data_IF_357987283648
#
_entry.id   IF_357987283648
#
_cell.length_a   1.000
_cell.length_b   1.000
_cell.length_c   1.000
_cell.angle_alpha   90.00
_cell.angle_beta   90.00
_cell.angle_gamma   90.00
#
_symmetry.space_group_name_H-M   'P 1'
#
loop_
_entity.id
_entity.type
_entity.pdbx_description
1 polymer ?
#
# COMPACT_ATOMS: atom_id res chain seq x y z
N UNK A 1 -45.41 19.42 -39.72
CA UNK A 1 -46.21 20.31 -38.51
C UNK A 1 -47.06 18.79 -37.86
N UNK A 2 -46.07 17.96 -37.94
CA UNK A 2 -46.02 16.36 -37.42
C UNK A 2 -45.99 16.19 -35.74
N UNK A 3 -47.02 15.98 -35.12
CA UNK A 3 -47.42 15.92 -33.62
C UNK A 3 -47.32 14.44 -33.45
N UNK A 4 -45.84 13.90 -33.16
CA UNK A 4 -46.06 13.01 -32.79
C UNK A 4 -45.88 12.52 -31.44
N UNK A 5 -47.48 11.51 -31.85
CA UNK A 5 -47.47 10.96 -29.74
C UNK A 5 -47.22 10.13 -29.49
N UNK A 6 -46.43 9.05 -30.54
CA UNK A 6 -45.70 7.72 -30.02
C UNK A 6 -44.09 8.80 -29.48
N UNK A 7 -44.00 9.82 -29.97
CA UNK A 7 -42.29 10.17 -29.09
C UNK A 7 -42.27 10.41 -28.29
N UNK A 8 -42.87 10.85 -27.58
CA UNK A 8 -42.77 10.97 -25.88
C UNK A 8 -42.82 9.68 -25.29
N UNK A 9 -43.90 8.73 -25.85
CA UNK A 9 -44.14 7.65 -24.81
C UNK A 9 -42.46 6.76 -25.16
N UNK A 10 -42.08 6.81 -26.21
CA UNK A 10 -40.74 6.12 -26.46
C UNK A 10 -39.60 6.70 -25.45
N UNK A 11 -40.04 8.21 -25.62
CA UNK A 11 -38.76 8.92 -24.77
C UNK A 11 -39.13 8.58 -23.64
N UNK A 12 -40.24 8.35 -22.80
CA UNK A 12 -40.53 8.02 -21.50
C UNK A 12 -40.03 6.49 -20.99
N UNK A 13 -40.10 6.28 -21.75
CA UNK A 13 -39.76 4.65 -22.14
C UNK A 13 -37.93 4.27 -21.93
N UNK A 14 -37.82 5.07 -22.92
CA UNK A 14 -35.71 4.74 -22.76
C UNK A 14 -35.58 5.72 -21.76
N UNK A 15 -35.87 7.27 -21.16
CA UNK A 15 -35.56 7.60 -19.97
C UNK A 15 -35.89 6.48 -18.09
N UNK A 16 -37.08 5.99 -18.40
CA UNK A 16 -37.13 5.15 -17.53
C UNK A 16 -36.43 3.65 -17.35
N UNK A 17 -36.31 3.35 -18.68
CA UNK A 17 -34.96 1.76 -18.78
C UNK A 17 -33.79 2.32 -18.42
N UNK A 18 -33.54 3.86 -19.00
CA UNK A 18 -32.11 4.22 -18.31
C UNK A 18 -32.02 4.03 -17.03
N UNK A 19 -32.83 4.80 -16.10
CA UNK A 19 -32.76 4.74 -14.78
C UNK A 19 -32.78 3.70 -14.10
N UNK A 20 -33.40 2.55 -14.78
CA UNK A 20 -33.61 1.27 -14.14
C UNK A 20 -31.91 -0.01 -14.21
N UNK A 21 -31.86 0.52 -15.93
CA UNK A 21 -30.48 -0.08 -15.98
C UNK A 21 -29.19 0.55 -15.47
N UNK A 22 -29.07 1.92 -14.47
CA UNK A 22 -28.26 2.90 -13.93
C UNK A 22 -28.66 2.04 -12.29
N UNK A 23 -29.55 1.93 -12.03
CA UNK A 23 -29.75 1.30 -10.72
C UNK A 23 -29.60 -0.03 -10.39
N UNK A 24 -29.41 -0.79 -11.07
CA UNK A 24 -29.25 -2.51 -11.66
C UNK A 24 -27.40 -2.68 -11.54
N UNK A 25 -26.83 -1.28 -12.52
CA UNK A 25 -25.21 -1.34 -12.72
C UNK A 25 -25.02 -0.96 -10.90
N UNK A 26 -25.41 -0.18 -10.09
CA UNK A 26 -24.83 0.06 -9.22
C UNK A 26 -25.15 -0.83 -7.86
N UNK A 27 -26.17 -1.31 -8.17
CA UNK A 27 -26.35 -2.54 -7.64
C UNK A 27 -25.30 -3.52 -7.82
N UNK A 28 -25.45 -3.89 -8.93
CA UNK A 28 -24.51 -5.26 -9.33
C UNK A 28 -22.49 -4.44 -9.04
N UNK A 29 -22.57 -3.33 -8.72
CA UNK A 29 -20.90 -3.26 -8.69
C UNK A 29 -21.04 -3.27 -6.88
N UNK A 30 -22.23 -2.81 -6.67
CA UNK A 30 -21.89 -3.10 -5.07
C UNK A 30 -22.29 -4.01 -4.57
N UNK A 31 -22.61 -5.53 -5.28
CA UNK A 31 -22.66 -6.87 -4.46
C UNK A 31 -21.48 -7.10 -5.01
N UNK A 32 -20.35 -6.64 -6.19
CA UNK A 32 -19.59 -7.17 -6.84
C UNK A 32 -18.42 -6.83 -5.83
N UNK A 33 -18.75 -5.80 -5.60
CA UNK A 33 -17.27 -5.58 -4.48
C UNK A 33 -17.36 -6.68 -2.69
N UNK A 34 -18.82 -6.44 -2.07
CA UNK A 34 -18.87 -7.08 -0.80
C UNK A 34 -18.11 -8.91 -1.38
N UNK A 35 -18.50 -9.41 -2.60
CA UNK A 35 -18.42 -10.66 -2.91
C UNK A 35 -16.68 -10.56 -2.80
N UNK A 36 -16.34 -9.68 -3.52
CA UNK A 36 -14.37 -9.91 -3.90
C UNK A 36 -14.15 -9.50 -2.12
N UNK A 37 -14.87 -8.75 -1.42
CA UNK A 37 -14.36 -8.47 -0.08
C UNK A 37 -14.35 -10.12 0.38
N UNK A 38 -15.55 -10.95 0.51
CA UNK A 38 -15.74 -11.86 1.13
C UNK A 38 -15.06 -13.27 0.95
N UNK A 39 -14.11 -13.21 -0.14
CA UNK A 39 -13.59 -14.04 -0.91
C UNK A 39 -12.31 -13.69 -0.28
N UNK A 40 -12.08 -12.21 -0.85
CA UNK A 40 -10.82 -12.21 0.09
C UNK A 40 -10.32 -12.66 1.95
N UNK A 41 -11.21 -12.24 2.24
CA UNK A 41 -11.20 -12.88 4.04
C UNK A 41 -11.32 -14.60 4.04
N UNK A 42 -12.39 -15.12 3.20
CA UNK A 42 -12.01 -16.38 3.25
C UNK A 42 -10.58 -16.67 2.98
N UNK A 43 -10.20 -16.37 2.24
CA UNK A 43 -8.72 -16.74 1.31
C UNK A 43 -7.87 -16.24 2.10
N UNK A 44 -7.86 -15.34 3.09
CA UNK A 44 -6.79 -14.84 4.26
C UNK A 44 -7.30 -16.10 5.52
N UNK A 45 -8.58 -16.58 5.91
CA UNK A 45 -8.51 -17.59 6.58
C UNK A 45 -7.93 -18.97 6.53
N UNK A 46 -8.06 -19.36 5.15
CA UNK A 46 -7.41 -20.56 4.72
C UNK A 46 -6.30 -20.78 4.66
N UNK A 47 -5.52 -19.67 3.97
CA UNK A 47 -4.31 -19.26 4.55
C UNK A 47 -3.74 -19.36 5.70
N UNK A 48 -4.25 -18.67 6.53
CA UNK A 48 -3.95 -18.78 8.31
C UNK A 48 -4.25 -19.85 8.54
N UNK A 49 -5.49 -20.67 7.94
CA UNK A 49 -5.28 -21.84 8.54
C UNK A 49 -4.10 -22.90 8.21
N UNK A 50 -3.87 -23.10 6.93
CA UNK A 50 -2.98 -23.60 6.16
C UNK A 50 -1.26 -23.73 6.88
N UNK A 51 -1.09 -22.76 7.03
CA UNK A 51 -0.26 -22.31 8.02
C UNK A 51 0.15 -22.74 9.46
N UNK A 52 -0.90 -22.22 9.96
CA UNK A 52 -1.10 -22.95 11.84
C UNK A 52 -1.39 -24.39 11.62
N UNK A 53 -1.75 -24.88 10.66
CA UNK A 53 -1.56 -26.43 10.47
C UNK A 53 -0.77 -27.17 10.43
N UNK A 54 1.02 -26.68 9.39
CA UNK A 54 1.70 -26.61 9.36
C UNK A 54 2.02 -27.45 7.75
N UNK A 55 0.77 -26.88 7.26
CA UNK A 55 0.18 -28.04 5.91
C UNK A 55 1.20 -27.00 4.84
N UNK A 56 1.46 -25.41 4.85
CA UNK A 56 2.17 -24.83 3.63
C UNK A 56 2.53 -23.70 4.57
N UNK A 57 3.39 -22.85 3.82
CA UNK A 57 3.27 -21.27 4.09
C UNK A 57 3.07 -20.69 2.86
N UNK A 58 1.27 -19.53 2.74
CA UNK A 58 1.28 -19.40 1.70
C UNK A 58 1.55 -17.73 1.42
N UNK A 59 2.64 -17.84 1.62
CA UNK A 59 2.67 -16.03 2.42
C UNK A 59 3.73 -15.83 1.24
N UNK A 60 3.68 -14.09 0.78
CA UNK A 60 5.78 -13.59 -0.04
C UNK A 60 6.40 -14.42 0.55
N UNK A 61 7.47 -14.93 0.38
CA UNK A 61 8.78 -15.01 1.08
C UNK A 61 10.13 -13.84 1.48
N UNK A 62 10.02 -12.92 0.85
CA UNK A 62 10.70 -11.87 0.50
C UNK A 62 11.91 -11.52 0.03
N UNK A 63 11.94 -12.64 -0.93
CA UNK A 63 13.56 -13.28 -1.71
C UNK A 63 14.13 -11.52 -2.56
N UNK A 64 13.21 -10.71 -2.79
CA UNK A 64 13.72 -9.87 -3.33
C UNK A 64 13.92 -8.89 -2.28
N UNK A 65 14.07 -8.91 -1.37
CA UNK A 65 14.62 -8.27 -0.42
C UNK A 65 16.16 -8.94 0.59
N UNK A 66 16.83 -10.11 -0.21
CA UNK A 66 17.49 -10.42 0.42
C UNK A 66 19.17 -9.34 -0.20
N UNK A 67 19.85 -9.35 1.09
CA UNK A 67 20.92 -8.31 1.09
C UNK A 67 21.98 -9.46 1.93
N UNK A 68 23.02 -10.22 1.01
CA UNK A 68 23.98 -11.15 1.10
C UNK A 68 25.21 -10.48 2.11
N UNK A 69 25.51 -9.29 1.94
CA UNK A 69 26.37 -8.22 2.85
C UNK A 69 25.84 -7.77 3.85
N UNK A 70 24.66 -7.90 4.26
CA UNK A 70 23.98 -7.28 5.35
C UNK A 70 24.50 -8.15 6.96
N UNK A 71 24.50 -7.15 7.88
CA UNK A 71 25.49 -7.73 9.26
C UNK A 71 25.06 -8.96 9.24
N UNK A 72 23.46 -9.48 9.07
CA UNK A 72 22.75 -10.75 9.91
C UNK A 72 21.78 -11.42 9.01
N UNK A 73 21.13 -10.29 8.15
CA UNK A 73 19.97 -10.94 7.35
C UNK A 73 20.45 -12.38 6.69
N UNK A 74 21.17 -12.47 6.34
CA UNK A 74 22.23 -14.01 5.29
C UNK A 74 22.18 -14.71 6.60
N UNK A 75 22.79 -14.68 7.31
CA UNK A 75 23.02 -15.79 8.62
C UNK A 75 21.88 -16.33 9.47
N UNK A 76 20.95 -15.17 9.75
CA UNK A 76 20.01 -15.39 10.33
C UNK A 76 18.41 -15.97 9.61
N UNK A 77 18.73 -16.07 8.33
CA UNK A 77 17.26 -16.82 7.45
C UNK A 77 16.46 -15.77 7.82
N UNK A 78 16.57 -14.24 7.48
CA UNK A 78 15.57 -13.17 7.75
C UNK A 78 14.62 -13.16 6.87
N UNK A 79 15.08 -13.43 5.16
CA UNK A 79 14.34 -13.61 3.95
C UNK A 79 14.32 -14.95 3.09
N UNK A 80 13.86 -15.31 2.19
CA UNK A 80 13.32 -16.24 1.55
C UNK A 80 12.55 -17.03 1.58
N UNK A 81 12.61 -18.21 1.16
CA UNK A 81 12.23 -19.65 1.65
C UNK A 81 12.01 -20.29 3.11
N UNK A 82 11.23 -20.95 3.49
CA UNK A 82 10.88 -20.95 4.52
C UNK A 82 11.38 -19.42 5.59
N UNK A 83 11.99 -18.77 5.77
CA UNK A 83 12.49 -17.53 6.73
C UNK A 83 12.00 -16.92 8.03
N UNK A 84 12.03 -15.88 8.25
CA UNK A 84 11.49 -15.50 9.30
C UNK A 84 10.31 -14.15 8.62
N UNK A 85 10.23 -13.68 7.74
CA UNK A 85 9.95 -12.76 6.84
C UNK A 85 8.87 -13.33 6.26
N UNK A 86 9.11 -14.71 5.31
CA UNK A 86 7.94 -15.67 4.89
C UNK A 86 6.93 -15.69 6.03
N UNK A 87 7.06 -16.36 7.38
CA UNK A 87 6.27 -17.00 8.42
C UNK A 87 6.22 -15.54 9.30
N UNK A 88 6.29 -14.24 8.99
CA UNK A 88 5.58 -13.01 9.19
C UNK A 88 4.78 -12.43 8.33
N UNK A 89 5.05 -12.35 7.41
CA UNK A 89 4.36 -11.44 6.34
C UNK A 89 2.61 -11.80 5.32
N UNK A 90 2.20 -10.44 5.92
CA UNK A 90 0.75 -10.64 6.09
C UNK A 90 0.25 -8.97 5.02
N UNK A 91 1.20 -8.99 4.51
CA UNK A 91 1.70 -7.37 3.57
C UNK A 91 0.97 -8.03 2.08
N UNK A 92 0.19 -6.59 1.46
CA UNK A 92 -0.36 -6.97 0.31
C UNK A 92 -0.05 -5.86 -0.80
N UNK A 93 0.67 -5.03 -0.22
CA UNK A 93 1.02 -3.72 -0.98
C UNK A 93 2.84 -4.27 -1.04
N UNK A 94 3.45 -3.41 -2.16
CA UNK A 94 5.16 -2.85 -2.40
C UNK A 94 5.14 -2.90 -0.97
N UNK A 95 5.29 -1.62 -0.65
CA UNK A 95 5.12 -0.61 0.44
C UNK A 95 5.04 -1.35 1.96
N UNK A 96 4.11 -2.20 2.31
CA UNK A 96 3.88 -2.62 3.22
C UNK A 96 5.39 -4.10 2.97
N UNK A 97 5.19 -4.51 2.66
CA UNK A 97 6.45 -5.36 2.26
C UNK A 97 7.90 -4.87 2.34
N UNK A 98 8.26 -4.11 1.72
CA UNK A 98 9.29 -3.27 2.00
C UNK A 98 9.05 -2.57 3.58
N UNK A 99 8.70 -2.04 3.76
CA UNK A 99 8.11 -1.82 5.32
C UNK A 99 8.74 -2.58 6.19
N UNK A 100 7.74 -3.90 6.04
CA UNK A 100 8.49 -5.03 7.15
C UNK A 100 9.52 -5.79 6.63
N UNK A 101 9.96 -5.54 5.83
CA UNK A 101 11.48 -6.18 5.56
C UNK A 101 12.49 -5.24 6.38
N UNK A 102 12.08 -3.34 5.94
CA UNK A 102 13.11 -2.73 6.86
C UNK A 102 12.85 -2.88 8.64
N UNK A 103 11.61 -3.07 8.99
CA UNK A 103 11.86 -3.72 10.29
C UNK A 103 12.63 -4.46 10.78
N UNK A 104 12.81 -5.78 9.79
CA UNK A 104 13.73 -6.90 9.90
C UNK A 104 14.92 -7.03 9.52
N UNK A 105 15.51 -5.61 9.10
CA UNK A 105 16.96 -5.44 9.10
C UNK A 105 17.95 -4.47 9.51
N UNK A 106 16.77 -3.53 10.30
CA UNK A 106 17.01 -2.07 10.83
C UNK A 106 16.40 -2.04 12.09
N UNK A 107 17.82 -1.28 13.04
CA UNK A 107 17.47 -1.76 14.38
C UNK A 107 16.12 -0.06 14.71
N UNK A 108 15.34 -0.25 15.53
CA UNK A 108 14.55 1.02 15.60
C UNK A 108 15.18 1.78 16.77
N UNK A 109 14.91 2.89 17.71
CA UNK A 109 15.16 3.56 18.52
C UNK A 109 14.69 2.98 19.92
N UNK A 110 15.26 3.21 21.16
CA UNK A 110 14.40 2.17 22.16
C UNK A 110 12.87 3.12 21.98
N UNK A 111 12.79 4.56 22.45
CA UNK A 111 11.80 4.99 22.39
C UNK A 111 10.75 4.73 21.36
N UNK A 112 11.12 4.44 20.17
CA UNK A 112 10.26 3.97 18.73
C UNK A 112 9.74 2.59 19.20
N UNK A 113 10.46 1.71 19.92
CA UNK A 113 10.58 -0.06 20.17
C UNK A 113 9.48 0.17 21.14
N UNK A 114 9.26 1.11 21.92
CA UNK A 114 8.20 1.02 22.96
C UNK A 114 7.26 1.18 22.36
N UNK A 115 7.09 2.43 21.58
CA UNK A 115 6.08 2.94 21.06
C UNK A 115 5.63 2.04 19.88
N UNK A 116 5.60 0.97 19.39
CA UNK A 116 5.42 0.13 17.96
C UNK A 116 5.36 -1.30 18.83
N UNK A 117 5.71 -1.65 19.79
CA UNK A 117 5.09 -2.35 20.69
C UNK A 117 3.95 -2.62 21.28
N UNK A 118 3.43 -0.75 21.63
CA UNK A 118 2.34 -0.68 22.28
C UNK A 118 1.04 -0.80 20.99
N UNK A 119 1.55 -0.57 19.69
CA UNK A 119 0.66 -0.09 18.03
C UNK A 119 0.55 -1.86 17.86
N UNK A 120 1.12 -2.36 18.57
CA UNK A 120 1.44 -4.07 17.79
C UNK A 120 0.31 -4.69 18.78
N UNK A 121 0.72 -4.52 20.03
CA UNK A 121 -0.76 -5.03 21.00
C UNK A 121 -1.73 -4.85 21.01
N UNK A 122 -2.09 -3.40 20.48
CA UNK A 122 -3.30 -2.81 20.60
C UNK A 122 -3.64 -3.40 19.07
N UNK A 123 -3.26 -3.51 17.82
CA UNK A 123 -3.95 -3.53 16.73
C UNK A 123 -4.23 -5.44 16.74
N UNK A 124 -3.31 -6.26 17.61
CA UNK A 124 -3.32 -7.64 17.84
C UNK A 124 -4.55 -8.08 17.84
N UNK A 125 -4.97 -7.44 18.93
CA UNK A 125 -6.42 -7.73 19.33
C UNK A 125 -7.99 -7.17 18.54
N UNK A 126 -7.96 -6.43 17.34
CA UNK A 126 -8.39 -6.41 16.79
C UNK A 126 -8.61 -7.23 15.60
N UNK A 127 -8.99 -8.34 15.46
CA UNK A 127 -9.50 -9.10 14.46
C UNK A 127 -9.77 -8.90 13.21
N UNK A 128 -10.97 -8.26 13.17
CA UNK A 128 -11.48 -7.64 12.16
C UNK A 128 -11.51 -7.04 11.54
N UNK A 129 -10.59 -5.64 12.03
CA UNK A 129 -9.92 -4.66 11.87
C UNK A 129 -8.75 -5.34 10.58
N UNK A 130 -8.09 -5.92 11.63
CA UNK A 130 -6.81 -6.54 10.71
C UNK A 130 -7.01 -7.38 9.87
N UNK A 131 -7.80 -8.33 9.82
CA UNK A 131 -8.47 -8.91 8.14
C UNK A 131 -9.02 -8.29 7.00
N UNK A 132 -10.01 -7.40 7.58
CA UNK A 132 -10.38 -6.43 6.72
C UNK A 132 -9.64 -5.33 5.68
N UNK A 133 -8.50 -5.10 6.70
CA UNK A 133 -7.59 -4.13 6.40
C UNK A 133 -6.59 -5.36 5.56
N UNK A 134 -5.93 -6.23 5.37
CA UNK A 134 -5.79 -7.21 4.50
C UNK A 134 -6.32 -7.67 3.52
N UNK A 135 -7.58 -7.73 3.61
CA UNK A 135 -8.46 -7.95 2.59
C UNK A 135 -8.74 -6.78 1.63
N UNK A 136 -8.55 -6.07 2.59
CA UNK A 136 -8.67 -4.66 1.36
C UNK A 136 -7.42 -4.23 0.20
N UNK A 137 -6.56 -4.78 1.27
CA UNK A 137 -4.70 -5.01 0.27
C UNK A 137 -5.14 -5.70 -0.62
N UNK A 138 -5.30 -6.87 -0.77
CA UNK A 138 -5.35 -8.01 -1.23
C UNK A 138 -6.52 -7.58 -3.12
N UNK A 139 -7.28 -6.40 -2.95
CA UNK A 139 -8.18 -6.32 -3.92
C UNK A 139 -8.02 -6.08 -5.08
N UNK A 140 -6.45 -5.89 -5.35
CA UNK A 140 -5.68 -5.53 -6.25
C UNK A 140 -4.14 -5.40 -6.18
N UNK A 141 -3.86 -5.95 -7.50
CA UNK A 141 -2.16 -6.09 -7.52
C UNK A 141 -1.77 -5.06 -7.12
N UNK A 142 -0.54 -5.23 -6.53
CA UNK A 142 0.54 -4.05 -6.26
C UNK A 142 1.79 -4.61 -7.00
N UNK A 143 2.47 -4.03 -7.25
CA UNK A 143 3.74 -3.86 -7.83
C UNK A 143 4.74 -2.83 -7.52
N UNK A 144 6.03 -3.46 -7.04
CA UNK A 144 6.99 -2.34 -7.33
C UNK A 144 7.40 -1.02 -8.44
N UNK A 145 6.73 -1.81 -10.11
CA UNK A 145 6.70 -0.86 -11.12
C UNK A 145 5.27 0.07 -10.88
N UNK A 146 4.16 -0.17 -9.95
CA UNK A 146 3.21 -0.06 -9.98
C UNK A 146 3.23 1.59 -8.93
N UNK A 147 3.73 1.48 -8.21
CA UNK A 147 4.68 2.06 -6.77
C UNK A 147 5.12 3.04 -7.96
N UNK A 148 6.54 2.82 -8.42
CA UNK A 148 7.46 3.35 -8.84
C UNK A 148 7.03 4.82 -9.68
N UNK A 149 5.99 3.86 -10.71
CA UNK A 149 5.27 4.88 -11.76
C UNK A 149 4.04 5.78 -11.50
N UNK A 150 3.61 5.86 -9.96
CA UNK A 150 3.08 6.84 -9.28
C UNK A 150 3.93 7.86 -8.76
N UNK A 151 4.94 7.26 -8.00
CA UNK A 151 5.75 8.76 -7.43
C UNK A 151 6.54 8.99 -8.30
N UNK A 152 6.60 8.45 -10.12
CA UNK A 152 7.40 9.00 -10.73
C UNK A 152 6.91 10.15 -11.52
N UNK A 153 5.14 9.64 -11.48
CA UNK A 153 4.37 10.52 -11.85
C UNK A 153 4.30 12.36 -11.16
N UNK A 154 4.44 11.58 -9.65
CA UNK A 154 4.45 13.12 -8.90
C UNK A 154 5.33 14.28 -9.00
N UNK A 155 6.61 13.30 -9.83
CA UNK A 155 7.63 14.20 -9.92
C UNK A 155 7.81 15.01 -11.11
N UNK A 156 7.06 14.92 -12.19
CA UNK A 156 6.88 15.42 -13.02
C UNK A 156 6.33 16.78 -13.27
N UNK A 157 7.08 17.57 -14.77
CA UNK A 157 6.55 19.18 -13.75
C UNK A 157 4.65 19.05 -14.67
N UNK A 158 4.23 20.42 -13.60
CA UNK A 158 2.77 20.62 -13.76
C UNK A 158 3.10 21.69 -14.67
N UNK A 159 2.68 21.83 -15.77
CA UNK A 159 2.56 23.17 -16.95
C UNK A 159 1.38 23.33 -16.23
N UNK A 160 1.37 24.66 -15.76
CA UNK A 160 0.55 26.00 -15.42
C UNK A 160 0.33 26.26 -16.68
N UNK A 161 -1.30 26.66 -16.48
CA UNK A 161 -2.15 27.04 -17.53
C UNK A 161 -2.36 29.18 -17.60
N UNK A 162 -2.50 29.59 -18.76
CA UNK A 162 -2.42 30.85 -18.77
C UNK A 162 -4.13 31.41 -18.12
N UNK A 163 -4.52 32.62 -17.49
CA UNK A 163 -5.56 32.87 -16.71
C UNK A 163 -6.62 33.12 -18.03
N UNK A 164 -6.39 33.35 -18.94
CA UNK A 164 -7.10 33.93 -20.46
C UNK A 164 -7.83 32.51 -20.53
N UNK A 165 -7.03 31.02 -20.84
CA UNK A 165 -7.52 30.26 -20.95
C UNK A 165 -8.26 29.21 -20.49
N UNK A 166 -8.73 30.20 -18.80
CA UNK A 166 -9.48 29.34 -17.82
C UNK A 166 -10.65 30.07 -18.42
N UNK A 167 -10.67 31.46 -18.59
CA UNK A 167 -11.74 31.88 -19.25
C UNK A 167 -12.12 31.49 -20.28
N UNK A 168 -11.76 31.24 -21.20
CA UNK A 168 -12.08 31.06 -22.60
C UNK A 168 -12.67 29.44 -22.69
N UNK A 169 -12.21 28.66 -21.53
CA UNK A 169 -12.76 27.30 -22.06
C UNK A 169 -13.75 27.19 -20.92
N UNK A 170 -14.82 28.26 -20.36
CA UNK A 170 -15.71 28.67 -19.88
C UNK A 170 -16.43 28.90 -20.95
N UNK A 171 -16.63 30.61 -21.73
CA UNK A 171 -16.75 31.33 -22.48
C UNK A 171 -17.31 30.70 -23.62
N UNK A 172 -16.12 29.25 -24.26
CA UNK A 172 -17.21 28.85 -25.34
C UNK A 172 -17.76 27.55 -25.29
N UNK A 173 -17.62 27.02 -24.10
CA UNK A 173 -19.40 26.32 -24.38
C UNK A 173 -20.15 26.84 -23.87
N UNK A 174 -20.13 27.53 -23.23
CA UNK A 174 -21.83 28.54 -22.98
C UNK A 174 -22.21 28.96 -24.17
N UNK A 175 -21.68 29.30 -25.03
CA UNK A 175 -21.78 29.93 -26.33
C UNK A 175 -22.52 28.59 -27.32
N UNK A 176 -21.47 27.84 -26.82
CA UNK A 176 -21.99 26.54 -28.06
C UNK A 176 -23.30 26.08 -27.67
N UNK A 177 -23.79 26.14 -26.22
CA UNK A 177 -24.89 25.45 -25.77
C UNK A 177 -25.86 26.60 -26.23
N UNK A 178 -25.91 27.92 -26.12
CA UNK A 178 -26.95 28.91 -26.23
C UNK A 178 -26.82 29.37 -27.77
N UNK A 179 -25.86 28.81 -28.56
CA UNK A 179 -26.46 28.98 -30.04
C UNK A 179 -27.22 27.15 -30.55
N UNK A 180 -26.60 25.88 -30.00
CA UNK A 180 -28.00 25.26 -29.82
C UNK A 180 -29.32 25.17 -29.52
N UNK A 181 -29.13 25.98 -28.93
CA UNK A 181 -30.80 26.34 -27.78
C UNK A 181 -31.46 27.14 -28.76
N UNK A 182 -30.86 28.53 -29.76
CA UNK A 182 -31.21 29.04 -30.54
C UNK A 182 -31.53 28.45 -31.62
N UNK A 183 -31.04 27.79 -31.98
CA UNK A 183 -31.08 26.54 -33.17
C UNK A 183 -32.73 26.23 -33.25
N UNK A 184 -32.74 25.28 -31.76
CA UNK A 184 -33.81 24.55 -31.49
C UNK A 184 -35.02 25.28 -31.60
N UNK A 185 -35.34 26.93 -31.01
CA UNK A 185 -36.10 27.25 -30.86
C UNK A 185 -36.85 28.46 -31.78
N UNK A 186 -35.39 29.10 -32.62
CA UNK A 186 -35.97 29.80 -33.80
C UNK A 186 -35.85 29.21 -35.53
N UNK A 187 -34.65 27.93 -35.59
CA UNK A 187 -34.54 27.15 -36.82
C UNK A 187 -33.85 28.16 -37.54
N UNK A 188 -33.10 28.15 -38.68
CA UNK A 188 -32.06 28.67 -39.43
C UNK A 188 -30.70 28.84 -39.56
N UNK A 189 -30.17 29.18 -40.69
CA UNK A 189 -28.48 28.57 -40.55
C UNK A 189 -27.45 29.36 -40.13
N UNK A 190 -28.14 30.82 -39.41
CA UNK A 190 -27.22 31.28 -38.62
C UNK A 190 -26.95 30.66 -37.12
N UNK A 191 -27.98 30.17 -36.66
CA UNK A 191 -27.66 29.41 -35.37
C UNK A 191 -27.12 28.44 -35.98
N UNK A 192 -27.50 27.47 -36.65
CA UNK A 192 -26.75 26.15 -37.07
C UNK A 192 -25.17 26.03 -37.41
N UNK A 193 -25.25 26.92 -38.25
CA UNK A 193 -23.40 27.42 -38.55
C UNK A 193 -22.60 27.84 -37.51
N UNK A 194 -23.30 28.73 -36.63
CA UNK A 194 -22.70 29.12 -35.39
C UNK A 194 -22.72 28.18 -34.33
N UNK A 195 -23.07 27.25 -33.95
CA UNK A 195 -23.10 26.14 -32.91
C UNK A 195 -21.75 24.97 -33.81
N UNK A 196 -22.04 24.85 -35.47
CA UNK A 196 -21.21 23.85 -35.95
C UNK A 196 -19.80 24.32 -35.69
N UNK A 197 -19.45 25.64 -36.24
CA UNK A 197 -18.49 26.18 -36.01
C UNK A 197 -17.81 26.08 -34.45
N UNK A 198 -18.30 26.60 -33.51
CA UNK A 198 -18.28 26.84 -31.81
C UNK A 198 -17.86 25.40 -31.83
N UNK A 199 -18.45 24.27 -31.75
CA UNK A 199 -17.90 22.63 -31.84
C UNK A 199 -16.93 22.27 -31.82
N UNK A 200 -16.70 22.84 -33.32
CA UNK A 200 -15.22 22.10 -33.88
C UNK A 200 -14.23 23.46 -33.83
N UNK A 201 -14.64 23.99 -33.04
CA UNK A 201 -13.01 25.00 -32.35
C UNK A 201 -12.64 24.82 -31.00
N UNK A 202 -14.08 23.84 -30.29
CA UNK A 202 -13.70 22.96 -28.62
C UNK A 202 -12.82 22.24 -29.70
N UNK A 203 -13.31 21.12 -30.25
CA UNK A 203 -12.71 20.20 -31.11
C UNK A 203 -11.15 20.57 -30.94
N UNK A 204 -10.99 21.81 -31.67
CA UNK A 204 -9.53 21.82 -31.79
C UNK A 204 -8.89 22.44 -30.56
N UNK A 205 -9.43 22.83 -29.82
CA UNK A 205 -8.75 22.88 -28.33
C UNK A 205 -8.37 21.99 -27.92
N UNK A 206 -9.22 20.97 -27.78
CA UNK A 206 -9.30 19.36 -27.33
C UNK A 206 -7.57 18.99 -27.90
N UNK A 207 -7.68 19.00 -29.04
CA UNK A 207 -6.28 18.38 -30.39
C UNK A 207 -5.33 19.08 -29.94
N UNK A 208 -5.37 20.71 -29.53
CA UNK A 208 -4.16 21.00 -29.11
C UNK A 208 -3.77 20.00 -27.45
N UNK A 209 -4.58 20.28 -26.84
CA UNK A 209 -4.64 19.75 -25.41
C UNK A 209 -4.37 18.17 -25.57
N UNK A 210 -4.29 17.05 -26.31
CA UNK A 210 -4.89 15.90 -26.39
C UNK A 210 -3.18 14.74 -26.17
N UNK A 211 -2.44 16.12 -26.35
CA UNK A 211 -0.58 14.75 -26.19
C UNK A 211 -0.62 15.31 -24.45
N UNK A 212 -1.06 16.71 -24.01
CA UNK A 212 -0.66 16.47 -22.64
C UNK A 212 -1.81 15.63 -22.14
N UNK A 213 -2.83 15.94 -22.39
CA UNK A 213 -3.90 14.78 -21.55
C UNK A 213 -3.19 13.21 -21.89
N UNK A 214 -3.25 13.08 -23.06
CA UNK A 214 -2.25 11.53 -22.54
C UNK A 214 -0.94 11.39 -22.01
N UNK A 215 -0.06 12.40 -21.96
CA UNK A 215 1.26 12.44 -21.10
C UNK A 215 0.88 11.88 -18.86
N UNK A 216 -0.36 13.00 -19.09
CA UNK A 216 -0.96 12.71 -17.60
C UNK A 216 -1.52 11.62 -17.48
N UNK A 217 -2.09 11.00 -18.54
CA UNK A 217 -2.97 9.56 -18.20
C UNK A 217 -1.64 8.19 -18.12
N UNK A 218 -1.46 8.02 -16.61
CA UNK A 218 -1.06 6.74 -15.83
C UNK A 218 -1.70 5.57 -16.94
N UNK A 219 -1.63 5.39 -18.14
CA UNK A 219 -1.90 4.33 -18.68
C UNK A 219 -2.34 2.67 -18.77
N UNK A 220 -2.29 2.63 -17.50
CA UNK A 220 -2.58 0.89 -16.86
C UNK A 220 -3.88 1.10 -15.92
N UNK A 221 -4.95 0.87 -16.38
CA UNK A 221 -5.90 0.42 -15.31
C UNK A 221 -5.67 -0.05 -14.34
N UNK A 222 -4.22 -1.05 -13.45
CA UNK A 222 -4.05 -1.14 -12.79
C UNK A 222 -3.67 0.29 -11.91
N UNK A 223 -3.02 0.77 -12.27
CA UNK A 223 -2.91 2.34 -11.13
C UNK A 223 -4.01 2.83 -10.75
N UNK A 224 -4.99 3.08 -11.24
CA UNK A 224 -6.24 3.68 -11.08
C UNK A 224 -6.89 2.32 -9.97
N UNK A 225 -6.71 1.36 -10.25
CA UNK A 225 -7.03 0.28 -9.10
C UNK A 225 -6.39 0.60 -7.54
N UNK A 226 -4.90 0.52 -8.13
CA UNK A 226 -4.17 0.92 -6.48
C UNK A 226 -4.43 2.22 -5.98
N UNK A 227 -4.64 3.21 -6.51
CA UNK A 227 -5.15 4.81 -5.86
C UNK A 227 -5.93 4.49 -5.29
N UNK A 228 -7.31 3.49 -5.43
CA UNK A 228 -8.36 3.28 -4.92
C UNK A 228 -8.52 2.15 -3.53
N UNK A 229 -7.35 1.35 -3.96
CA UNK A 229 -7.11 0.85 -2.64
C UNK A 229 -6.56 1.82 -1.70
N UNK A 230 -5.50 2.47 -1.69
CA UNK A 230 -5.18 3.23 -1.11
C UNK A 230 -5.49 4.09 -0.15
N UNK A 231 -6.46 4.66 -0.97
CA UNK A 231 -7.82 5.28 -0.43
C UNK A 231 -8.66 4.63 0.60
N UNK A 232 -9.06 3.48 0.14
CA UNK A 232 -9.65 2.94 1.15
C UNK A 232 -8.74 2.28 2.36
N UNK A 233 -7.87 2.05 2.08
CA UNK A 233 -6.62 1.70 2.96
C UNK A 233 -6.53 3.23 4.82
N UNK A 234 -6.51 4.08 3.24
CA UNK A 234 -6.61 5.30 4.17
C UNK A 234 -7.76 5.88 5.25
N UNK A 235 -8.76 5.59 4.51
CA UNK A 235 -10.23 5.52 5.20
C UNK A 235 -10.00 4.68 6.62
N UNK A 236 -9.73 3.17 6.30
CA UNK A 236 -9.77 2.86 7.24
C UNK A 236 -9.04 2.88 8.92
N UNK A 237 -7.84 3.64 8.24
CA UNK A 237 -6.92 3.93 9.51
C UNK A 237 -7.69 5.39 10.32
N UNK A 238 -8.07 6.44 9.06
CA UNK A 238 -8.59 7.22 9.36
C UNK A 238 -9.91 7.43 10.64
N UNK A 239 -10.72 6.57 10.03
CA UNK A 239 -12.06 5.89 10.31
C UNK A 239 -12.00 5.50 12.03
N UNK A 240 -11.22 4.77 12.25
CA UNK A 240 -10.58 4.27 13.26
C UNK A 240 -9.91 4.87 14.92
N UNK A 241 -10.64 4.47 15.82
CA UNK A 241 -10.11 5.01 17.10
C UNK A 241 -8.71 3.86 17.12
N UNK A 242 -7.74 4.69 17.61
CA UNK A 242 -6.57 4.23 18.40
C UNK A 242 -6.18 5.26 19.72
N UNK A 243 -5.63 3.78 20.18
CA UNK A 243 -5.00 4.55 21.99
C UNK A 243 -3.19 4.71 21.89
N UNK A 244 -2.65 3.57 21.06
CA UNK A 244 -1.28 4.00 21.41
C UNK A 244 -0.47 5.13 20.35
N UNK A 245 0.32 5.74 21.24
CA UNK A 245 0.82 7.10 20.28
C UNK A 245 0.92 6.71 18.83
N UNK A 246 2.21 5.92 18.52
CA UNK A 246 2.55 5.70 17.15
C UNK A 246 1.22 5.61 16.05
N UNK A 247 0.23 4.76 16.27
CA UNK A 247 -0.94 4.53 15.02
C UNK A 247 -1.83 5.87 15.49
N UNK A 248 -1.76 6.78 16.55
CA UNK A 248 -2.12 7.99 16.49
C UNK A 248 -1.06 9.29 15.75
N UNK A 249 -0.47 8.90 15.95
CA UNK A 249 0.96 9.79 14.79
C UNK A 249 0.79 9.27 13.57
N UNK A 250 0.52 8.24 12.62
CA UNK A 250 0.06 7.37 11.52
C UNK A 250 -0.99 8.83 11.13
N UNK A 251 -2.37 8.16 12.01
CA UNK A 251 -3.29 9.46 11.62
C UNK A 251 -3.39 10.76 10.90
N UNK A 252 -2.27 11.18 11.96
CA UNK A 252 -2.23 12.78 11.63
C UNK A 252 -1.50 13.01 10.80
N UNK A 253 -0.83 11.85 10.61
CA UNK A 253 0.17 12.62 9.24
C UNK A 253 -0.91 12.18 7.60
N UNK A 254 -2.14 11.24 7.88
CA UNK A 254 -3.06 11.28 7.03
C UNK A 254 -4.33 12.42 6.90
N UNK A 255 -3.67 13.95 7.32
CA UNK A 255 -4.33 15.05 7.91
C UNK A 255 -4.00 16.37 7.25
N UNK A 256 -4.34 17.02 6.48
CA UNK A 256 -3.63 17.83 5.58
C UNK A 256 -5.03 18.87 5.79
N UNK A 257 -5.00 20.37 6.07
CA UNK A 257 -5.83 21.17 6.44
C UNK A 257 -7.56 20.97 6.48
N UNK A 258 -7.36 19.83 7.68
CA UNK A 258 -8.67 19.33 7.78
C UNK A 258 -9.33 18.19 7.19
N UNK A 259 -8.70 18.16 5.96
CA UNK A 259 -9.03 17.35 4.67
C UNK A 259 -8.42 15.71 5.08
N UNK A 260 -8.94 14.82 4.70
CA UNK A 260 -8.10 13.68 4.99
C UNK A 260 -7.52 12.88 3.85
N UNK A 261 -6.43 12.09 3.88
CA UNK A 261 -5.87 11.59 2.71
C UNK A 261 -6.56 10.97 1.74
N UNK A 262 -7.89 10.36 2.41
CA UNK A 262 -8.20 8.80 1.68
C UNK A 262 -9.07 10.00 0.63
N UNK A 263 -9.85 11.11 0.84
CA UNK A 263 -10.21 12.45 -0.07
C UNK A 263 -9.88 12.65 -0.80
N UNK A 264 -8.53 13.04 -0.53
CA UNK A 264 -7.55 13.33 -1.59
C UNK A 264 -7.18 12.53 -2.62
N UNK A 265 -6.95 11.34 -1.97
CA UNK A 265 -6.80 10.17 -3.38
C UNK A 265 -7.60 9.23 -3.84
N UNK A 266 -9.21 9.61 -3.56
CA UNK A 266 -10.46 9.36 -3.84
C UNK A 266 -10.79 10.34 -4.86
N UNK A 267 -10.15 11.78 -4.61
CA UNK A 267 -10.69 12.87 -5.64
C UNK A 267 -9.72 12.47 -6.81
N UNK A 268 -8.35 12.16 -6.42
CA UNK A 268 -7.63 11.65 -7.63
C UNK A 268 -8.14 10.60 -8.33
N UNK A 269 -7.89 9.20 -7.90
CA UNK A 269 -9.23 8.27 -8.55
C UNK A 269 -9.81 8.83 -9.72
N UNK A 270 -11.14 9.50 -9.05
CA UNK A 270 -11.81 10.12 -10.20
C UNK A 270 -11.60 10.90 -10.89
N UNK A 271 -10.48 11.75 -10.82
CA UNK A 271 -10.26 12.57 -11.83
C UNK A 271 -9.69 11.64 -12.68
N UNK A 272 -8.58 10.72 -12.59
CA UNK A 272 -7.83 9.99 -13.39
C UNK A 272 -8.81 8.91 -14.34
N UNK A 273 -9.90 8.89 -13.29
CA UNK A 273 -11.45 7.47 -14.20
C UNK A 273 -12.01 8.66 -15.45
N UNK A 274 -12.11 10.31 -14.32
CA UNK A 274 -12.53 11.00 -15.89
C UNK A 274 -11.69 11.12 -17.31
N UNK A 275 -10.23 11.42 -17.02
CA UNK A 275 -9.12 11.44 -17.97
C UNK A 275 -9.63 10.05 -18.89
N UNK A 276 -9.42 8.99 -18.28
CA UNK A 276 -9.32 7.96 -19.01
C UNK A 276 -10.48 7.59 -20.17
N UNK A 277 -11.70 8.64 -19.84
CA UNK A 277 -13.13 8.44 -20.63
C UNK A 277 -12.45 8.97 -22.19
N UNK A 278 -11.20 9.77 -22.11
CA UNK A 278 -11.14 10.23 -23.52
C UNK A 278 -10.37 9.10 -24.47
N UNK A 279 -10.37 7.69 -24.06
CA UNK A 279 -10.57 7.13 -25.18
C UNK A 279 -11.63 6.14 -25.48
N UNK A 280 -12.65 6.77 -25.00
CA UNK A 280 -13.77 6.78 -25.93
C UNK A 280 -14.14 7.74 -26.71
N UNK A 281 -13.88 7.32 -28.28
CA UNK A 281 -13.99 8.83 -29.03
C UNK A 281 -15.30 9.20 -29.39
N UNK A 282 -16.90 8.84 -28.92
CA UNK A 282 -17.79 9.00 -29.34
C UNK A 282 -17.96 10.30 -28.16
N UNK A 283 -17.82 9.74 -27.13
CA UNK A 283 -17.84 10.43 -25.17
C UNK A 283 -16.68 11.59 -25.77
N UNK A 284 -15.52 11.45 -25.98
CA UNK A 284 -14.82 12.30 -26.25
C UNK A 284 -14.79 13.20 -27.08
N UNK A 285 -15.46 13.22 -28.59
CA UNK A 285 -16.16 14.27 -29.63
C UNK A 285 -17.12 15.01 -28.90
N UNK A 286 -18.51 14.25 -28.51
CA UNK A 286 -19.32 14.87 -27.45
C UNK A 286 -19.25 15.86 -26.27
N UNK A 287 -18.41 15.08 -25.29
CA UNK A 287 -18.32 15.91 -23.96
C UNK A 287 -17.27 17.18 -24.54
N UNK A 288 -16.35 16.59 -25.42
CA UNK A 288 -15.20 18.36 -25.77
C UNK A 288 -15.95 19.11 -26.46
N UNK A 289 -16.62 19.09 -27.49
CA UNK A 289 -17.09 19.68 -28.73
C UNK A 289 -18.44 20.72 -27.49
N UNK A 290 -19.03 19.80 -26.94
CA UNK A 290 -19.88 20.76 -25.89
C UNK A 290 -19.52 21.41 -24.79
N UNK A 291 -18.44 20.90 -24.08
CA UNK A 291 -18.35 21.55 -22.60
C UNK A 291 -17.07 21.25 -22.61
N UNK A 292 -16.16 21.36 -23.57
CA UNK A 292 -14.46 21.03 -22.71
C UNK A 292 -14.03 19.87 -21.94
N UNK A 293 -14.65 18.85 -21.65
CA UNK A 293 -14.82 18.55 -20.29
C UNK A 293 -13.41 17.70 -19.98
N UNK A 294 -12.60 17.39 -20.77
CA UNK A 294 -11.31 16.25 -20.99
C UNK A 294 -10.19 17.54 -20.83
N UNK A 295 -10.32 18.63 -21.16
CA UNK A 295 -9.49 20.50 -20.66
C UNK A 295 -9.63 20.66 -19.50
N UNK A 296 -11.15 20.37 -19.02
CA UNK A 296 -10.98 21.01 -17.67
C UNK A 296 -10.69 20.28 -16.75
N UNK A 297 -10.87 18.96 -16.99
CA UNK A 297 -10.59 17.32 -15.99
C UNK A 297 -8.88 17.72 -15.43
N UNK A 298 -8.11 18.29 -16.56
CA UNK A 298 -6.80 18.48 -17.11
C UNK A 298 -6.56 19.24 -15.95
N UNK A 299 -7.20 20.65 -15.88
CA UNK A 299 -6.74 21.92 -14.94
C UNK A 299 -7.02 21.41 -13.86
N UNK A 300 -8.22 20.65 -13.51
CA UNK A 300 -8.57 19.95 -11.74
C UNK A 300 -7.36 19.28 -11.57
N UNK A 301 -6.82 18.23 -12.44
CA UNK A 301 -5.84 17.02 -11.95
C UNK A 301 -4.76 17.69 -11.99
N UNK A 302 -3.77 18.93 -12.44
CA UNK A 302 -2.70 19.60 -12.14
C UNK A 302 -2.68 20.40 -10.90
N UNK A 303 -3.96 21.33 -11.00
CA UNK A 303 -4.42 21.48 -9.54
C UNK A 303 -4.19 20.69 -8.33
N UNK A 304 -4.58 19.95 -8.65
CA UNK A 304 -4.67 18.40 -7.60
C UNK A 304 -3.13 18.56 -7.10
N UNK A 305 -2.20 17.63 -8.50
CA UNK A 305 -0.67 17.71 -8.71
C UNK A 305 -0.35 18.19 -8.05
N UNK A 306 -0.53 19.95 -8.07
CA UNK A 306 0.63 21.26 -7.55
C UNK A 306 0.53 21.29 -5.91
N UNK A 307 -0.89 21.00 -5.56
CA UNK A 307 -1.27 20.76 -4.04
C UNK A 307 -0.99 19.50 -3.38
N UNK A 308 -1.12 18.32 -3.90
CA UNK A 308 -1.46 16.95 -2.71
C UNK A 308 -0.21 16.17 -3.41
N UNK A 309 0.71 16.24 -4.54
CA UNK A 309 1.40 15.35 -5.09
C UNK A 309 2.76 15.07 -4.27
N UNK A 310 3.24 16.10 -3.58
CA UNK A 310 3.93 16.08 -2.62
C UNK A 310 3.97 15.07 -1.47
N UNK A 311 2.49 15.11 -0.93
CA UNK A 311 2.00 14.02 0.58
C UNK A 311 2.23 12.75 -0.13
N UNK A 312 1.73 12.25 -1.40
CA UNK A 312 2.06 11.19 -1.64
C UNK A 312 3.25 9.84 -1.29
N UNK A 313 4.17 10.66 -1.19
CA UNK A 313 5.00 9.60 -0.59
C UNK A 313 4.64 9.16 0.96
N UNK A 314 4.58 10.28 1.57
CA UNK A 314 4.27 10.44 3.04
C UNK A 314 3.49 9.62 3.32
N UNK A 315 2.36 9.64 2.41
CA UNK A 315 0.73 8.37 2.88
C UNK A 315 1.23 7.30 2.67
N UNK A 316 1.49 7.25 1.89
CA UNK A 316 2.06 5.62 1.05
C UNK A 316 3.19 4.92 2.18
N UNK A 317 3.81 5.67 2.70
CA UNK A 317 5.08 5.20 3.58
C UNK A 317 4.23 5.36 5.07
N UNK A 318 3.13 5.73 5.65
CA UNK A 318 1.68 5.76 6.75
C UNK A 318 1.14 3.87 6.07
N UNK A 319 0.72 3.33 4.75
CA UNK A 319 0.31 2.37 4.34
C UNK A 319 1.24 1.58 4.62
N UNK A 320 2.40 1.39 4.02
CA UNK A 320 3.46 0.72 4.68
C UNK A 320 3.79 0.13 5.52
N UNK A 321 3.84 1.41 6.39
CA UNK A 321 3.64 1.58 7.93
C UNK A 321 2.57 0.32 8.60
N UNK A 322 1.81 0.94 9.10
CA UNK A 322 0.41 0.24 8.86
C UNK A 322 0.54 -1.65 8.70
N UNK A 323 0.46 -2.43 7.20
CA UNK A 323 0.67 -3.31 7.01
C UNK A 323 1.69 -4.00 7.48
N UNK A 324 3.01 -3.27 7.65
CA UNK A 324 3.74 -4.12 8.54
C UNK A 324 3.73 -4.02 10.31
N UNK A 325 3.10 -3.43 10.63
CA UNK A 325 2.33 -3.51 12.02
C UNK A 325 1.62 -4.53 12.42
N UNK A 326 0.74 -4.29 11.06
CA UNK A 326 -0.67 -5.34 11.16
C UNK A 326 0.00 -7.08 11.10
N UNK A 327 1.05 -7.20 10.32
CA UNK A 327 1.99 -8.37 10.10
C UNK A 327 2.61 -9.23 11.26
N UNK A 328 2.93 -8.35 11.41
CA UNK A 328 4.10 -8.21 13.25
C UNK A 328 2.58 -8.46 14.26
N UNK A 329 1.22 -8.17 14.47
CA UNK A 329 0.20 -8.04 15.05
C UNK A 329 -0.24 -9.21 14.56
N UNK A 330 -0.51 -9.71 13.72
CA UNK A 330 -0.46 -11.26 13.80
C UNK A 330 0.01 -12.13 14.02
N UNK A 331 1.09 -12.20 13.74
CA UNK A 331 2.22 -13.11 14.41
C UNK A 331 2.38 -13.17 16.30
N UNK A 332 1.96 -11.55 16.68
CA UNK A 332 1.58 -11.55 18.19
C UNK A 332 0.54 -12.03 18.31
N UNK A 333 -1.35 -12.56 17.94
CA UNK A 333 -1.95 -12.70 17.85
C UNK A 333 -1.92 -14.77 17.76
N UNK A 334 -1.22 -15.10 16.96
CA UNK A 334 -0.74 -16.39 16.81
C UNK A 334 0.03 -17.07 17.70
N UNK A 335 0.91 -16.20 18.53
CA UNK A 335 2.09 -17.14 19.41
C UNK A 335 1.50 -16.24 20.80
N UNK A 336 0.39 -16.17 21.88
CA UNK A 336 -0.13 -16.22 22.84
C UNK A 336 1.14 -16.51 24.37
N UNK A 337 2.09 -17.54 23.32
CA UNK A 337 2.50 -17.53 24.85
C UNK A 337 3.84 -16.79 24.86
N UNK A 338 4.62 -16.16 23.33
CA UNK A 338 5.36 -15.18 23.61
C UNK A 338 4.75 -13.83 24.21
N UNK A 339 6.54 -13.33 24.27
CA UNK A 339 6.37 -12.15 25.98
C UNK A 339 6.69 -11.18 24.80
N UNK A 340 6.05 -9.20 25.07
CA UNK A 340 6.93 -8.88 24.77
C UNK A 340 8.04 -8.27 25.92
N UNK A 341 9.65 -8.26 25.48
CA UNK A 341 10.90 -8.03 26.06
C UNK A 341 10.22 -6.77 26.84
N UNK A 342 11.07 -6.81 28.09
CA UNK A 342 11.19 -5.11 28.55
C UNK A 342 12.42 -4.48 28.28
N UNK A 343 12.34 -3.10 27.81
CA UNK A 343 13.53 -2.76 27.24
C UNK A 343 14.59 -2.40 28.62
N UNK A 344 16.02 -1.91 28.07
CA UNK A 344 17.02 -1.70 29.72
C UNK A 344 17.64 -1.06 29.14
N UNK A 345 18.63 0.13 30.09
CA UNK A 345 19.36 0.80 29.26
C UNK A 345 20.86 0.28 30.06
N UNK A 346 21.01 -0.81 31.10
CA UNK A 346 21.95 -1.39 31.30
C UNK A 346 23.02 -2.82 30.71
N UNK A 347 22.84 -2.42 29.63
CA UNK A 347 23.16 -3.34 29.06
C UNK A 347 22.94 -5.04 29.07
N UNK A 348 22.02 -5.22 29.46
CA UNK A 348 21.30 -6.07 30.04
C UNK A 348 20.69 -7.00 29.19
N UNK A 349 21.02 -8.07 28.66
CA UNK A 349 19.91 -9.24 27.76
C UNK A 349 19.92 -10.47 28.39
N UNK A 350 18.84 -10.66 28.54
CA UNK A 350 17.92 -12.16 29.46
C UNK A 350 16.67 -12.54 28.85
N UNK A 351 16.88 -14.31 28.90
CA UNK A 351 15.70 -14.74 28.29
C UNK A 351 15.34 -15.79 29.26
N UNK A 352 14.37 -16.26 29.43
CA UNK A 352 14.11 -16.91 29.95
C UNK A 352 12.86 -18.16 29.07
N UNK A 353 13.47 -19.49 28.65
CA UNK A 353 12.52 -20.52 27.57
C UNK A 353 13.19 -19.82 26.37
N UNK A 354 14.17 -19.25 25.95
CA UNK A 354 14.12 -18.80 24.98
C UNK A 354 14.10 -19.79 23.78
N UNK A 355 13.29 -19.75 22.63
CA UNK A 355 13.23 -20.82 21.89
C UNK A 355 13.44 -20.38 20.15
N UNK A 356 13.64 -21.04 19.43
CA UNK A 356 13.23 -20.57 17.72
C UNK A 356 12.10 -20.09 17.52
N UNK A 357 11.58 -19.38 17.04
CA UNK A 357 10.18 -19.01 16.70
C UNK A 357 9.58 -19.57 15.22
N UNK A 358 10.57 -20.28 14.48
CA UNK A 358 10.57 -21.06 13.00
C UNK A 358 10.45 -22.45 13.57
N UNK A 359 10.99 -22.89 14.64
CA UNK A 359 10.87 -24.03 15.19
C UNK A 359 9.48 -24.85 15.57
N UNK A 360 8.49 -25.74 15.45
CA UNK A 360 7.59 -26.30 15.74
C UNK A 360 7.68 -27.08 17.07
N UNK A 361 6.97 -26.30 18.33
CA UNK A 361 6.72 -26.24 19.64
C UNK A 361 7.23 -27.50 20.22
N UNK A 362 6.16 -28.68 19.58
CA UNK A 362 6.63 -30.24 19.85
C UNK A 362 7.83 -30.31 19.94
N UNK A 363 9.05 -29.85 18.96
CA UNK A 363 10.42 -30.11 18.85
C UNK A 363 11.18 -29.12 19.05
N UNK A 364 11.12 -28.04 19.52
CA UNK A 364 11.58 -26.83 20.39
C UNK A 364 11.85 -26.58 21.42
N UNK A 365 13.32 -26.94 21.64
CA UNK A 365 14.05 -26.98 23.19
C UNK A 365 14.24 -25.79 23.19
N UNK A 366 14.13 -25.18 24.68
CA UNK A 366 13.82 -23.92 24.77
C UNK A 366 15.10 -23.65 25.82
N UNK A 367 15.71 -22.27 26.10
CA UNK A 367 17.25 -22.47 27.28
C UNK A 367 17.19 -21.03 27.53
N UNK A 368 17.98 -20.86 28.46
CA UNK A 368 17.80 -19.59 29.72
C UNK A 368 19.32 -18.90 29.09
N UNK A 369 19.29 -17.79 28.64
CA UNK A 369 20.22 -16.90 28.63
C UNK A 369 20.30 -15.96 29.02
N UNK A 370 21.74 -15.16 29.84
CA UNK A 370 22.11 -13.82 31.03
C UNK A 370 23.46 -13.66 30.23
N UNK A 371 23.35 -12.40 30.25
CA UNK A 371 24.39 -11.51 29.86
C UNK A 371 23.56 -10.22 30.50
N UNK A 372 24.39 -10.01 32.24
CA UNK A 372 24.71 -9.30 32.82
C UNK A 372 26.09 -8.93 33.16
N UNK A 373 26.58 -9.55 34.10
CA UNK A 373 28.22 -9.21 34.55
C UNK A 373 29.28 -9.60 33.43
N UNK A 374 28.95 -11.20 32.99
CA UNK A 374 29.64 -11.71 31.91
C UNK A 374 28.90 -11.35 30.85
N UNK A 375 29.49 -10.17 29.94
CA UNK A 375 29.18 -9.69 28.33
C UNK A 375 30.10 -10.54 27.39
N UNK A 376 30.53 -11.95 27.88
CA UNK A 376 31.24 -12.74 26.87
C UNK A 376 30.52 -14.25 26.79
N UNK A 377 30.25 -15.49 26.31
CA UNK A 377 30.22 -16.22 26.31
C UNK A 377 30.80 -17.34 24.89
N UNK A 378 31.56 -18.74 25.58
CA UNK A 378 32.33 -19.40 24.87
C UNK A 378 31.39 -20.61 24.88
N UNK A 379 30.41 -20.94 23.63
CA UNK A 379 29.40 -22.13 23.51
C UNK A 379 30.16 -23.34 22.92
N UNK A 380 30.31 -24.78 24.09
CA UNK A 380 31.43 -25.35 23.27
C UNK A 380 30.60 -26.52 23.21
N UNK A 381 30.77 -27.96 23.29
CA UNK A 381 30.00 -29.09 23.00
C UNK A 381 30.39 -29.57 21.65
N UNK A 382 29.61 -31.22 21.40
CA UNK A 382 29.66 -31.83 19.76
C UNK A 382 28.97 -31.06 18.81
N UNK A 383 29.34 -31.23 17.42
CA UNK A 383 28.39 -30.52 16.05
C UNK A 383 27.08 -31.61 16.53
N UNK A 384 26.07 -31.14 15.78
CA UNK A 384 24.76 -31.61 16.10
C UNK A 384 24.39 -30.93 17.43
N UNK A 385 24.72 -30.99 18.69
CA UNK A 385 24.11 -30.53 19.84
C UNK A 385 22.97 -29.38 20.14
N UNK A 386 22.78 -28.60 19.04
CA UNK A 386 22.13 -27.38 18.93
C UNK A 386 22.75 -26.03 19.03
N UNK A 387 23.76 -26.31 19.03
CA UNK A 387 24.52 -24.60 19.23
C UNK A 387 24.26 -23.71 18.17
N UNK A 388 24.35 -24.05 17.06
CA UNK A 388 24.09 -23.26 15.36
C UNK A 388 22.55 -22.54 16.17
N UNK A 389 21.75 -23.97 16.74
CA UNK A 389 20.30 -23.58 16.60
C UNK A 389 19.73 -22.22 17.83
N UNK A 390 20.60 -22.49 18.67
CA UNK A 390 20.88 -21.63 19.86
C UNK A 390 21.34 -20.13 19.56
N UNK A 391 22.01 -19.99 18.60
CA UNK A 391 22.57 -18.93 18.42
C UNK A 391 21.75 -17.95 17.38
N UNK A 392 20.88 -18.72 16.63
CA UNK A 392 20.06 -18.42 15.96
C UNK A 392 18.98 -17.85 16.52
N UNK A 393 18.18 -18.42 17.43
CA UNK A 393 17.23 -18.39 18.32
C UNK A 393 17.46 -17.14 19.27
N UNK A 394 18.86 -16.72 19.57
CA UNK A 394 19.44 -15.54 20.46
C UNK A 394 18.63 -14.70 19.39
N UNK A 395 19.55 -14.64 18.00
CA UNK A 395 19.37 -13.62 16.96
C UNK A 395 18.70 -13.05 16.32
N UNK A 396 17.83 -13.92 16.19
CA UNK A 396 16.00 -14.00 15.57
C UNK A 396 15.41 -13.28 16.73
N UNK A 397 15.25 -13.57 17.99
CA UNK A 397 14.65 -12.78 18.93
C UNK A 397 15.45 -11.71 19.13
N UNK A 398 16.27 -11.31 19.57
CA UNK A 398 16.82 -9.85 19.20
C UNK A 398 16.70 -9.34 17.76
N UNK A 399 16.62 -9.72 16.64
CA UNK A 399 15.97 -9.07 15.69
C UNK A 399 14.27 -8.62 15.66
N UNK A 400 13.51 -9.28 16.34
CA UNK A 400 12.02 -9.35 16.50
C UNK A 400 12.06 -8.37 17.73
N UNK A 401 12.45 -8.12 18.94
CA UNK A 401 12.81 -7.18 19.92
C UNK A 401 12.92 -5.82 19.40
N UNK A 402 13.78 -5.92 18.29
CA UNK A 402 14.67 -4.59 17.57
C UNK A 402 13.22 -3.87 16.89
N UNK A 403 12.39 -4.67 16.01
CA UNK A 403 11.10 -4.72 15.76
C UNK A 403 9.99 -4.28 16.52
N UNK A 404 10.28 -4.19 17.70
CA UNK A 404 8.91 -4.15 18.87
C UNK A 404 8.18 -5.32 18.48
N UNK A 405 8.24 -6.34 17.91
CA UNK A 405 8.02 -7.78 18.04
C UNK A 405 7.60 -8.44 19.56
N UNK A 406 6.49 -9.34 19.88
CA UNK A 406 7.25 -10.09 20.96
C UNK A 406 7.92 -11.45 20.49
N UNK A 407 8.89 -12.10 21.49
CA UNK A 407 9.61 -12.70 21.46
C UNK A 407 9.50 -14.05 21.90
N UNK A 408 9.71 -15.32 20.90
CA UNK A 408 9.88 -16.33 21.45
C UNK A 408 10.84 -16.68 23.17
N UNK A 409 9.95 -16.59 24.05
CA UNK A 409 10.32 -16.77 25.13
C UNK A 409 9.14 -16.04 26.24
N UNK A 410 9.22 -17.39 27.57
CA UNK A 410 8.74 -16.62 28.82
C UNK A 410 9.06 -15.65 29.16
N UNK A 411 9.85 -14.99 29.09
CA UNK A 411 10.42 -13.77 29.71
C UNK A 411 11.68 -13.09 29.58
N UNK A 412 11.73 -11.88 28.84
CA UNK A 412 12.65 -11.26 28.44
C UNK A 412 12.69 -9.68 29.05
N UNK A 413 14.16 -9.69 29.08
CA UNK A 413 15.15 -7.88 29.40
C UNK A 413 15.79 -7.66 28.78
N UNK A 414 15.82 -6.89 27.81
CA UNK A 414 16.73 -6.88 26.45
C UNK A 414 17.23 -5.33 26.40
N UNK A 415 18.54 -5.16 26.61
CA UNK A 415 19.44 -3.79 26.08
C UNK A 415 19.39 -3.61 24.54
N UNK A 416 18.55 -3.02 23.63
CA UNK A 416 18.60 -2.98 22.06
C UNK A 416 20.08 -2.83 21.46
N UNK A 417 20.55 -3.50 20.92
CA UNK A 417 21.61 -3.51 20.10
C UNK A 417 21.69 -4.11 18.47
N UNK A 418 22.98 -3.35 18.40
CA UNK A 418 22.87 -4.10 16.48
C UNK A 418 23.71 -5.20 16.77
N UNK A 419 23.15 -6.08 16.05
CA UNK A 419 23.57 -7.36 15.68
C UNK A 419 24.52 -7.35 14.77
N UNK A 420 25.68 -8.36 14.92
CA UNK A 420 26.50 -9.04 13.80
C UNK A 420 26.54 -10.16 13.91
N UNK A 421 26.75 -11.14 12.98
CA UNK A 421 26.52 -12.84 12.87
C UNK A 421 28.00 -12.66 11.93
N UNK A 422 28.30 -13.95 12.13
CA UNK A 422 29.44 -14.49 11.11
C UNK A 422 29.01 -16.16 11.43
N UNK A 423 28.25 -16.97 10.84
CA UNK A 423 27.77 -18.38 10.76
C UNK A 423 28.12 -19.10 9.91
N UNK A 424 27.60 -18.32 8.30
CA UNK A 424 27.84 -18.82 7.00
C UNK A 424 29.35 -17.93 6.49
N UNK A 425 29.36 -18.77 5.61
CA UNK A 425 30.50 -18.10 4.54
C UNK A 425 29.80 -18.12 3.22
N UNK A 426 29.69 -17.21 2.39
CA UNK A 426 28.86 -17.04 1.13
C UNK A 426 29.97 -17.01 0.33
N UNK A 427 30.98 -17.75 -0.16
CA UNK A 427 32.10 -17.86 -1.27
C UNK A 427 31.31 -17.47 -2.35
N UNK A 428 32.34 -16.67 -3.26
CA UNK A 428 32.36 -15.62 -4.46
C UNK A 428 33.81 -16.13 -5.32
N UNK A 429 33.17 -17.38 -5.86
CA UNK A 429 34.58 -17.74 -7.21
C UNK A 429 34.87 -16.65 -7.74
N UNK A 430 33.79 -15.88 -8.18
CA UNK A 430 33.92 -14.67 -9.11
C UNK A 430 34.95 -13.69 -8.48
N UNK A 431 35.11 -13.33 -7.24
CA UNK A 431 35.49 -12.09 -6.39
C UNK A 431 37.40 -12.53 -6.05
N UNK A 432 37.41 -13.59 -6.26
CA UNK A 432 39.23 -14.65 -6.54
C UNK A 432 39.31 -14.84 -4.88
N UNK A 433 38.41 -14.03 -3.47
CA UNK A 433 38.81 -13.64 -2.92
C UNK A 433 38.95 -15.47 -1.86
N UNK A 434 39.95 -15.26 -1.06
CA UNK A 434 39.82 -17.10 -0.46
C UNK A 434 39.13 -16.71 0.65
N UNK A 435 38.36 -18.13 1.05
CA UNK A 435 37.55 -18.34 2.36
C UNK A 435 37.88 -17.29 3.92
N UNK A 436 39.39 -17.27 3.86
CA UNK A 436 39.99 -16.63 5.06
C UNK A 436 39.85 -15.54 4.89
N UNK A 437 40.22 -14.28 3.64
CA UNK A 437 39.93 -13.57 3.03
C UNK A 437 38.09 -12.90 3.73
N UNK A 438 37.66 -13.53 3.03
CA UNK A 438 35.88 -13.35 2.78
C UNK A 438 35.64 -13.02 4.45
N UNK A 439 36.55 -14.60 5.60
CA UNK A 439 35.88 -14.27 6.93
C UNK A 439 36.47 -13.01 7.95
N UNK A 440 37.79 -12.81 7.35
CA UNK A 440 38.72 -11.63 8.17
C UNK A 440 37.61 -10.47 7.40
N UNK A 441 37.29 -10.17 6.49
CA UNK A 441 36.74 -8.80 5.99
C UNK A 441 34.87 -8.42 6.66
N UNK A 442 34.50 -9.78 7.14
CA UNK A 442 33.19 -9.91 8.06
C UNK A 442 33.51 -9.60 9.35
N UNK A 443 34.57 -10.10 9.61
CA UNK A 443 34.94 -9.69 11.51
C UNK A 443 35.24 -8.21 11.22
#
# INVERSE_FOLDING_TARGET
>A
MIKNDGAVQWIIIAIFSSIAFFILINKHMKLAQKMRMHRALADINENEHNYLSSTSIPFDDGNEHILTKHPYTYDLDIFGDHSLFHRLNRTATYIGSKKLAHFLSHRLSNEEIFSQQDAIKEISSKIEWRQEMLAVAMTSDDSQNTYNTLIDWTKTEVKQHSSLMKIISYLLPIMTVLFLVAYAWIGGDIPRLSFAFLFLINLGILGKHFRQIKDEILGESQINKSIQKYSRLMYMLESHSFQSTKLQQLQKRLLTDNETASHHIANLSRLFQQMDSVHNPMGAIIFNGMSLYHVHTLRKLQEWKATFAPMISDWLEVIGEIEAINSLSNFAYNNPAYTYPNLNSQEQITFSNLGHPMLPDNVRVCNDVTFKDQKFIILTGSNMSGKSTFLRSLGINMVLANAGAPVCATAANIHPLDIYVSMRLSDSLSDNESYFFAEVKRL
#
